data_IF_865226522345
#
_entry.id   IF_865226522345
#
_cell.length_a   1.000
_cell.length_b   1.000
_cell.length_c   1.000
_cell.angle_alpha   90.00
_cell.angle_beta   90.00
_cell.angle_gamma   90.00
#
_symmetry.space_group_name_H-M   'P 1'
#
loop_
_entity.id
_entity.type
_entity.pdbx_description
1 polymer ?
#
# COMPACT_ATOMS: atom_id res chain seq x y z
N UNK A 1 -13.98 13.79 -39.64
CA UNK A 1 -14.41 14.42 -38.08
C UNK A 1 -14.48 13.37 -37.35
N UNK A 2 -13.82 12.06 -37.52
CA UNK A 2 -13.93 11.42 -36.60
C UNK A 2 -12.64 10.24 -36.28
N UNK A 3 -11.64 11.21 -35.31
CA UNK A 3 -10.50 10.44 -34.90
C UNK A 3 -10.84 11.74 -33.58
N UNK A 4 -10.16 11.51 -32.35
CA UNK A 4 -9.98 10.17 -31.63
C UNK A 4 -10.61 10.31 -30.42
N UNK A 5 -11.36 9.19 -29.73
CA UNK A 5 -12.44 9.74 -28.71
C UNK A 5 -11.76 8.19 -28.10
N UNK A 6 -10.58 7.84 -28.50
CA UNK A 6 -9.92 6.49 -27.67
C UNK A 6 -8.36 7.08 -27.27
N UNK A 7 -8.12 7.52 -26.03
CA UNK A 7 -7.00 7.52 -25.67
C UNK A 7 -6.92 7.49 -24.03
N UNK A 8 -6.98 6.56 -23.47
CA UNK A 8 -7.35 6.50 -21.67
C UNK A 8 -6.73 6.95 -21.26
N UNK A 9 -7.12 7.42 -19.75
CA UNK A 9 -6.98 8.65 -18.97
C UNK A 9 -5.52 8.70 -18.25
N UNK A 10 -4.84 7.95 -18.38
CA UNK A 10 -3.93 7.57 -17.51
C UNK A 10 -2.33 8.02 -18.19
N UNK A 11 -2.29 7.45 -19.75
CA UNK A 11 -1.37 6.97 -20.11
C UNK A 11 0.14 8.47 -20.43
N UNK A 12 -0.79 9.58 -20.36
CA UNK A 12 -0.03 10.87 -20.85
C UNK A 12 0.93 10.84 -19.23
N UNK A 13 0.13 10.86 -18.55
CA UNK A 13 0.65 11.60 -16.84
C UNK A 13 1.66 11.07 -16.29
N UNK A 14 1.10 9.59 -16.34
CA UNK A 14 2.20 8.62 -15.92
C UNK A 14 3.96 8.78 -16.72
N UNK A 15 3.45 8.99 -18.18
CA UNK A 15 5.04 9.23 -18.80
C UNK A 15 5.69 10.46 -18.32
N UNK A 16 4.75 11.45 -18.43
CA UNK A 16 5.31 12.58 -17.87
C UNK A 16 6.00 13.06 -16.63
N UNK A 17 5.53 12.02 -15.66
CA UNK A 17 5.95 11.88 -14.27
C UNK A 17 7.26 11.13 -13.87
N UNK A 18 7.05 10.16 -15.18
CA UNK A 18 8.47 9.04 -14.82
C UNK A 18 9.73 10.09 -15.92
N UNK A 19 9.69 10.85 -16.91
CA UNK A 19 10.22 11.78 -17.83
C UNK A 19 10.64 12.87 -16.18
N UNK A 20 9.64 13.21 -16.08
CA UNK A 20 10.33 14.40 -14.65
C UNK A 20 11.01 14.10 -13.42
N UNK A 21 10.43 12.93 -13.19
CA UNK A 21 11.70 12.56 -12.14
C UNK A 21 13.15 12.20 -12.84
N UNK A 22 13.15 11.31 -13.77
CA UNK A 22 14.54 10.90 -14.19
C UNK A 22 15.21 12.21 -14.44
N UNK A 23 14.71 12.98 -14.90
CA UNK A 23 15.18 14.53 -15.04
C UNK A 23 15.77 15.10 -13.75
N UNK A 24 14.80 15.16 -13.06
CA UNK A 24 15.37 15.50 -11.18
C UNK A 24 16.53 15.03 -10.51
N UNK A 25 16.66 13.21 -10.77
CA UNK A 25 17.08 12.72 -10.86
C UNK A 25 18.91 12.73 -11.40
N UNK A 26 19.17 13.14 -12.41
CA UNK A 26 20.36 13.00 -13.42
C UNK A 26 20.92 14.78 -12.78
N UNK A 27 19.84 15.34 -12.39
CA UNK A 27 20.45 16.78 -12.26
C UNK A 27 20.60 17.11 -11.01
N UNK A 28 20.32 16.53 -10.15
CA UNK A 28 20.90 16.54 -8.58
C UNK A 28 21.53 15.65 -7.68
N UNK A 29 21.19 14.22 -8.63
CA UNK A 29 22.13 13.12 -8.61
C UNK A 29 23.44 12.79 -9.31
N UNK A 30 23.77 13.79 -10.66
CA UNK A 30 23.90 13.05 -11.99
C UNK A 30 24.30 12.08 -12.60
N UNK A 31 23.25 10.85 -11.94
CA UNK A 31 23.30 9.42 -12.46
C UNK A 31 22.45 8.72 -11.64
N UNK A 32 21.81 7.51 -12.56
CA UNK A 32 20.99 6.92 -11.75
C UNK A 32 21.27 5.67 -10.75
N UNK A 33 22.92 5.77 -10.83
CA UNK A 33 23.64 4.86 -10.06
C UNK A 33 24.54 5.47 -8.39
N UNK A 34 24.22 7.25 -8.43
CA UNK A 34 24.49 7.59 -7.31
C UNK A 34 22.83 8.02 -6.71
N UNK A 35 22.02 8.14 -7.28
CA UNK A 35 20.70 8.70 -6.84
C UNK A 35 20.39 6.87 -6.18
N UNK A 36 20.62 5.57 -6.82
CA UNK A 36 20.68 4.30 -6.37
C UNK A 36 21.28 4.14 -4.79
N UNK A 37 22.45 4.86 -4.69
CA UNK A 37 23.13 4.38 -3.37
C UNK A 37 22.55 5.30 -2.41
N UNK A 38 22.40 6.63 -2.85
CA UNK A 38 21.73 7.75 -2.14
C UNK A 38 20.04 6.72 -1.32
N UNK A 39 19.39 6.23 -2.02
CA UNK A 39 18.42 5.57 -1.70
C UNK A 39 18.51 4.26 -0.20
N UNK A 40 19.93 3.97 -0.87
CA UNK A 40 20.25 2.35 -0.08
C UNK A 40 21.15 3.38 1.53
N UNK A 41 22.14 3.76 1.20
CA UNK A 41 23.04 4.72 2.23
C UNK A 41 22.85 5.60 2.93
N UNK A 42 21.72 6.58 2.48
CA UNK A 42 21.72 7.91 3.59
C UNK A 42 20.46 7.72 4.43
N UNK A 43 20.11 8.14 5.49
CA UNK A 43 19.35 8.52 6.32
C UNK A 43 17.51 8.28 5.85
N UNK A 44 16.56 7.17 6.27
CA UNK A 44 15.71 6.40 5.86
C UNK A 44 14.48 7.21 5.82
N UNK A 45 14.63 8.51 6.43
CA UNK A 45 13.34 9.50 6.79
C UNK A 45 13.35 10.31 6.12
N UNK A 46 14.94 10.94 5.37
CA UNK A 46 15.43 11.81 4.32
C UNK A 46 15.35 11.11 3.57
N UNK A 47 15.45 9.70 2.85
CA UNK A 47 15.34 9.33 1.25
C UNK A 47 13.80 9.39 1.79
N UNK A 48 13.00 8.98 2.74
CA UNK A 48 11.37 8.63 2.31
C UNK A 48 10.91 10.32 1.83
N UNK A 49 11.35 11.52 2.86
CA UNK A 49 10.76 12.80 2.26
C UNK A 49 11.03 13.33 0.93
N UNK A 50 12.19 13.09 0.16
CA UNK A 50 12.68 13.21 -0.54
C UNK A 50 11.58 12.84 -1.96
N UNK A 51 11.54 11.37 -2.06
CA UNK A 51 11.08 10.45 -2.36
C UNK A 51 9.37 11.15 -2.30
N UNK A 52 8.82 11.88 -1.73
CA UNK A 52 7.62 12.22 -1.20
C UNK A 52 7.84 13.41 -1.87
N UNK A 53 8.47 13.90 -2.40
CA UNK A 53 8.84 15.16 -2.91
C UNK A 53 8.46 15.16 -4.64
N UNK A 54 8.69 14.20 -4.84
CA UNK A 54 8.73 14.16 -6.24
C UNK A 54 7.25 14.12 -6.74
N UNK A 55 6.89 14.87 -7.31
CA UNK A 55 5.51 15.04 -7.70
C UNK A 55 5.09 13.62 -8.81
N UNK A 56 3.87 12.96 -8.16
CA UNK A 56 3.53 12.00 -9.02
C UNK A 56 3.63 10.54 -7.96
N UNK A 57 4.72 10.57 -6.68
CA UNK A 57 5.37 9.99 -5.92
C UNK A 57 4.53 9.69 -4.60
N UNK A 58 3.69 8.83 -3.98
CA UNK A 58 2.91 9.06 -2.88
C UNK A 58 3.64 7.86 -2.18
N UNK A 59 3.14 8.13 -0.55
CA UNK A 59 3.36 7.39 0.24
C UNK A 59 3.92 5.78 0.41
N UNK A 60 2.59 5.01 -0.22
CA UNK A 60 2.97 3.78 -0.60
C UNK A 60 3.88 3.50 -2.11
N UNK A 61 4.18 4.54 -2.35
CA UNK A 61 5.62 4.33 -3.46
C UNK A 61 6.75 4.59 -3.20
N UNK A 62 6.96 5.91 -2.48
CA UNK A 62 8.29 5.76 -1.54
C UNK A 62 8.19 4.48 -0.65
N UNK A 63 7.52 4.63 -0.19
CA UNK A 63 7.65 3.03 0.96
C UNK A 63 8.40 1.55 -0.11
N UNK A 64 7.83 1.67 -0.94
CA UNK A 64 7.70 0.44 -1.91
C UNK A 64 9.62 0.90 -2.17
N UNK A 65 10.04 1.75 -3.10
CA UNK A 65 11.45 2.49 -2.89
C UNK A 65 11.97 2.11 -1.82
N UNK A 66 12.40 2.52 -0.58
CA UNK A 66 12.74 2.31 0.56
C UNK A 66 13.04 0.69 0.84
N UNK A 67 11.98 0.02 1.25
CA UNK A 67 12.18 -1.31 1.15
C UNK A 67 12.70 -2.15 0.35
N UNK A 68 11.94 -2.09 -0.96
CA UNK A 68 12.52 -2.97 -2.40
C UNK A 68 14.15 -2.54 -3.18
N UNK A 69 13.95 -1.11 -3.37
CA UNK A 69 15.49 -0.76 -4.06
C UNK A 69 16.33 -0.28 -2.56
N UNK A 70 15.96 0.19 -1.49
CA UNK A 70 16.71 0.47 -0.62
C UNK A 70 17.14 -0.65 0.15
N UNK A 71 16.40 -1.58 -0.30
CA UNK A 71 17.24 -2.55 0.96
C UNK A 71 16.51 -2.30 2.54
N UNK A 72 15.87 -1.43 2.78
CA UNK A 72 15.53 -0.81 4.14
C UNK A 72 14.54 -2.03 4.75
N UNK A 73 14.66 -2.80 5.68
CA UNK A 73 13.93 -2.95 6.51
C UNK A 73 12.84 -2.53 8.03
N UNK A 74 11.67 -2.68 8.31
CA UNK A 74 11.07 -2.23 8.69
C UNK A 74 10.26 -1.33 8.21
N UNK A 75 10.28 -1.12 6.81
CA UNK A 75 9.36 -0.42 6.08
C UNK A 75 8.30 -1.38 5.48
N UNK A 76 7.12 -0.85 5.36
CA UNK A 76 5.43 -1.76 5.04
C UNK A 76 4.90 -1.00 4.26
N UNK A 77 4.80 -0.92 3.55
CA UNK A 77 3.82 -0.14 1.94
C UNK A 77 2.70 -0.39 2.15
N UNK A 78 1.52 0.25 2.54
CA UNK A 78 0.16 0.32 2.75
C UNK A 78 -0.65 0.98 1.66
N UNK A 79 -1.24 -0.32 0.54
CA UNK A 79 -2.04 -0.08 -0.68
C UNK A 79 -3.12 -0.48 -0.02
N UNK A 80 -4.18 -0.35 -0.90
CA UNK A 80 -5.70 -0.62 -0.71
C UNK A 80 -6.10 -2.03 -0.29
N UNK A 81 -4.90 -3.00 -0.76
CA UNK A 81 -5.53 -4.58 -0.01
C UNK A 81 -4.76 -4.56 1.76
N UNK A 82 -3.67 -4.18 2.27
CA UNK A 82 -3.19 -3.84 3.22
C UNK A 82 -4.03 -2.91 4.20
N UNK A 83 -4.05 -1.80 3.91
CA UNK A 83 -5.33 -0.67 4.31
C UNK A 83 -6.65 -1.35 4.68
N UNK A 84 -7.41 -2.06 3.98
CA UNK A 84 -8.41 -2.95 4.14
C UNK A 84 -8.11 -3.98 5.46
N UNK A 85 -7.48 -4.62 4.81
CA UNK A 85 -7.42 -6.40 5.31
C UNK A 85 -6.69 -5.95 6.85
N UNK A 86 -5.43 -4.59 7.24
CA UNK A 86 -5.18 -4.71 9.04
C UNK A 86 -6.82 -3.62 9.53
N UNK A 87 -7.63 -3.17 9.19
CA UNK A 87 -8.40 -2.79 9.72
C UNK A 87 -9.79 -3.63 10.12
N UNK A 88 -10.07 -4.26 8.69
CA UNK A 88 -10.77 -6.08 8.83
C UNK A 88 -10.24 -7.06 10.00
N UNK A 89 -8.96 -7.08 10.26
CA UNK A 89 -8.49 -7.63 11.17
C UNK A 89 -8.84 -6.78 12.47
N UNK A 90 -9.18 -6.07 13.13
CA UNK A 90 -9.28 -5.48 14.07
C UNK A 90 -7.42 -4.87 14.75
N UNK A 91 -6.84 -5.13 13.26
CA UNK A 91 -5.05 -4.33 14.17
C UNK A 91 -5.04 -2.82 14.29
N UNK A 92 -5.74 -2.70 12.84
CA UNK A 92 -5.32 -1.02 13.24
C UNK A 92 -6.69 -0.47 13.26
N UNK A 93 -7.03 1.15 13.40
CA UNK A 93 -8.23 1.22 13.84
C UNK A 93 -8.97 1.64 12.61
N UNK A 94 -10.53 1.41 13.02
CA UNK A 94 -11.79 1.65 11.72
C UNK A 94 -11.00 2.50 10.82
N UNK A 95 -10.86 3.39 11.00
CA UNK A 95 -10.94 5.01 10.49
C UNK A 95 -9.75 5.24 9.98
N UNK A 96 -8.94 4.56 10.41
CA UNK A 96 -7.20 4.67 10.55
C UNK A 96 -6.91 5.15 9.22
N UNK A 97 -6.14 6.42 8.44
CA UNK A 97 -5.92 6.58 7.10
C UNK A 97 -4.83 5.76 7.15
N UNK A 98 -3.84 5.83 6.05
CA UNK A 98 -3.01 4.94 5.32
C UNK A 98 -1.73 5.00 6.46
N UNK A 99 -1.01 6.05 6.69
CA UNK A 99 -0.32 5.99 7.60
C UNK A 99 -0.61 6.06 8.84
N UNK A 100 -1.58 5.91 9.66
CA UNK A 100 -2.60 5.47 10.87
C UNK A 100 -2.00 3.36 10.54
N UNK A 101 -2.31 3.27 9.67
CA UNK A 101 -2.14 1.62 9.52
C UNK A 101 -0.91 1.62 9.22
N UNK A 102 0.45 1.81 8.67
CA UNK A 102 1.78 2.07 8.44
C UNK A 102 2.03 1.95 9.50
N UNK A 103 2.19 2.98 10.74
CA UNK A 103 2.78 2.87 12.06
C UNK A 103 2.18 1.91 12.77
N UNK A 104 0.99 1.76 12.58
CA UNK A 104 0.77 0.33 13.28
C UNK A 104 1.38 -1.51 13.32
N UNK A 105 1.24 -1.42 11.55
CA UNK A 105 2.08 -2.38 11.39
C UNK A 105 3.68 -2.35 11.08
N UNK A 106 4.09 -1.10 10.85
CA UNK A 106 5.77 -1.44 11.15
C UNK A 106 5.98 -1.31 12.88
N UNK A 107 5.49 -0.81 13.41
CA UNK A 107 5.07 -1.20 15.08
C UNK A 107 5.24 -2.39 15.24
N UNK A 108 4.13 -3.49 15.07
CA UNK A 108 3.55 -4.66 15.15
C UNK A 108 4.41 -5.91 14.73
N UNK A 109 4.95 -5.40 13.13
CA UNK A 109 5.46 -6.92 12.27
C UNK A 109 7.17 -6.55 12.53
N UNK A 110 7.71 -7.67 12.59
CA UNK A 110 9.32 -7.68 12.54
C UNK A 110 9.82 -6.85 11.52
N UNK A 111 11.31 -6.57 11.76
CA UNK A 111 11.45 -5.61 10.29
C UNK A 111 12.07 -6.61 8.97
N UNK A 112 12.33 -7.33 9.42
CA UNK A 112 12.89 -8.71 8.70
C UNK A 112 11.73 -9.17 7.25
N UNK A 113 10.77 -8.82 8.45
CA UNK A 113 9.13 -9.98 7.81
C UNK A 113 8.10 -8.56 6.88
N UNK A 114 8.62 -7.56 6.94
CA UNK A 114 7.56 -6.51 6.61
C UNK A 114 7.79 -6.56 5.18
N UNK A 115 8.82 -6.99 4.07
CA UNK A 115 8.48 -7.25 2.49
C UNK A 115 7.98 -8.18 2.52
N UNK A 116 8.09 -9.90 3.22
CA UNK A 116 6.88 -10.60 2.77
C UNK A 116 5.47 -10.37 3.46
N UNK A 117 5.14 -9.39 4.25
CA UNK A 117 4.14 -9.64 4.75
C UNK A 117 3.44 -8.67 4.31
N UNK A 118 4.00 -7.29 3.36
CA UNK A 118 3.23 -6.75 2.50
C UNK A 118 2.83 -7.58 1.38
N UNK A 119 3.99 -8.24 0.50
CA UNK A 119 3.35 -8.97 -0.79
C UNK A 119 2.33 -10.14 -0.61
N UNK A 120 2.04 -10.75 0.97
CA UNK A 120 1.64 -11.68 1.40
C UNK A 120 0.33 -11.34 1.68
N UNK A 121 0.28 -10.22 2.41
CA UNK A 121 -1.20 -9.08 2.24
C UNK A 121 -1.92 -9.07 1.23
N UNK A 122 -1.02 -8.67 -0.18
CA UNK A 122 -1.79 -8.19 -0.83
C UNK A 122 -2.27 -9.34 -1.62
N UNK A 123 -1.38 -10.59 -2.19
CA UNK A 123 -2.19 -11.72 -2.45
C UNK A 123 -3.80 -12.69 -1.88
N UNK A 124 -3.22 -12.36 0.11
CA UNK A 124 -4.02 -12.61 0.56
C UNK A 124 -5.71 -11.63 0.34
N UNK A 125 -5.46 -10.64 0.04
CA UNK A 125 -6.25 -9.54 -0.51
C UNK A 125 -7.61 -9.55 -1.37
N UNK A 126 -6.09 -10.51 -2.71
CA UNK A 126 -6.65 -10.76 -3.73
C UNK A 126 -7.53 -12.13 -3.85
N UNK A 127 -7.07 -12.81 -3.30
CA UNK A 127 -7.19 -14.26 -3.26
C UNK A 127 -8.42 -14.65 -2.46
N UNK A 128 -8.93 -14.08 -0.93
CA UNK A 128 -9.32 -14.31 0.18
C UNK A 128 -10.75 -12.90 0.62
N UNK A 129 -9.54 -11.59 0.99
CA UNK A 129 -10.44 -10.68 1.63
C UNK A 129 -10.46 -9.76 0.32
N UNK A 130 -11.34 -10.17 -0.52
CA UNK A 130 -11.29 -9.55 -1.41
C UNK A 130 -12.47 -7.62 -0.74
N UNK A 131 -12.50 -6.77 -1.55
CA UNK A 131 -13.07 -5.54 -1.00
C UNK A 131 -14.98 -5.81 -0.77
N UNK A 132 -15.32 -6.57 -1.58
CA UNK A 132 -16.76 -6.29 -1.97
C UNK A 132 -17.83 -7.76 -1.27
N UNK A 133 -16.51 -8.98 -1.27
CA UNK A 133 -17.23 -10.44 -1.25
C UNK A 133 -15.80 -10.97 -0.61
N UNK A 134 -15.13 -10.63 0.40
CA UNK A 134 -14.50 -11.90 0.98
C UNK A 134 -14.89 -12.68 1.41
N UNK A 135 -14.35 -14.16 1.36
CA UNK A 135 -14.71 -15.57 1.24
C UNK A 135 -14.92 -15.37 2.53
N UNK A 136 -14.80 -15.21 3.74
CA UNK A 136 -15.63 -15.42 4.44
C UNK A 136 -16.94 -14.97 4.67
N UNK A 137 -17.62 -14.35 3.95
CA UNK A 137 -18.89 -14.27 3.67
C UNK A 137 -20.22 -15.69 3.13
N UNK A 138 -19.06 -16.40 2.43
CA UNK A 138 -19.48 -17.47 1.98
C UNK A 138 -19.44 -18.58 2.99
N UNK A 139 -18.53 -18.59 4.12
CA UNK A 139 -18.41 -19.58 5.11
C UNK A 139 -17.35 -18.57 5.85
N UNK A 140 -16.62 -18.77 7.32
CA UNK A 140 -15.83 -18.67 8.19
C UNK A 140 -14.98 -19.15 7.72
N UNK A 141 -14.84 -20.66 7.49
CA UNK A 141 -13.94 -21.30 7.21
C UNK A 141 -13.57 -21.21 5.53
N UNK A 142 -13.40 -20.62 4.94
CA UNK A 142 -13.05 -19.95 3.15
C UNK A 142 -12.29 -19.07 3.48
N UNK A 143 -11.98 -18.42 4.69
CA UNK A 143 -10.55 -17.39 5.24
C UNK A 143 -10.12 -18.06 6.22
N UNK A 144 -8.61 -17.78 6.10
CA UNK A 144 -7.82 -18.68 6.76
C UNK A 144 -7.12 -17.92 7.58
N UNK A 145 -7.95 -16.88 7.55
CA UNK A 145 -7.09 -15.77 8.82
C UNK A 145 -8.26 -15.65 10.01
N UNK A 146 -10.09 -17.00 9.75
CA UNK A 146 -11.27 -15.68 10.25
C UNK A 146 -11.23 -16.04 11.46
N UNK A 147 -10.21 -16.92 12.28
CA UNK A 147 -10.11 -17.08 13.86
C UNK A 147 -9.37 -16.50 14.59
N UNK A 148 -9.19 -15.61 14.03
CA UNK A 148 -7.66 -13.75 14.33
C UNK A 148 -8.33 -12.94 13.77
N UNK A 149 -9.75 -12.61 12.93
CA UNK A 149 -10.21 -11.75 12.27
C UNK A 149 -11.72 -10.80 13.27
N UNK A 150 -11.12 -10.00 13.61
CA UNK A 150 -12.38 -9.26 13.70
C UNK A 150 -14.09 -9.08 13.10
N UNK A 151 -13.89 -9.26 11.71
CA UNK A 151 -14.11 -8.93 10.78
C UNK A 151 -14.87 -7.65 10.69
N UNK A 152 -14.11 -6.68 11.28
CA UNK A 152 -14.66 -5.38 11.56
C UNK A 152 -15.53 -4.78 9.76
N UNK A 153 -16.56 -4.42 9.32
CA UNK A 153 -17.19 -3.81 8.36
C UNK A 153 -17.58 -5.06 7.30
N UNK A 154 -17.42 -6.65 7.47
CA UNK A 154 -17.81 -7.75 7.24
C UNK A 154 -19.47 -8.14 8.00
N UNK A 155 -20.30 -8.39 7.45
CA UNK A 155 -21.81 -8.62 7.82
C UNK A 155 -22.13 -10.01 7.17
N UNK A 156 -21.93 -10.98 8.06
CA UNK A 156 -21.88 -12.24 7.38
C UNK A 156 -23.39 -12.72 7.02
N UNK A 157 -24.28 -11.66 8.31
CA UNK A 157 -25.68 -12.38 8.25
C UNK A 157 -26.88 -11.38 6.92
N UNK A 158 -26.18 -10.14 7.00
CA UNK A 158 -26.62 -9.66 5.57
C UNK A 158 -25.72 -9.89 4.53
N UNK A 159 -25.24 -10.95 3.81
CA UNK A 159 -23.86 -11.06 3.02
C UNK A 159 -23.24 -9.33 2.40
N UNK A 160 -22.60 -8.92 3.34
CA UNK A 160 -21.99 -8.09 2.56
C UNK A 160 -20.97 -7.23 3.31
N UNK A 161 -20.38 -6.57 2.69
CA UNK A 161 -18.89 -5.90 3.15
C UNK A 161 -19.04 -4.52 2.91
N UNK A 162 -18.78 -3.29 3.46
CA UNK A 162 -18.37 -2.47 4.12
C UNK A 162 -16.88 -2.04 4.09
N UNK A 163 -17.00 -0.22 3.98
CA UNK A 163 -15.62 -0.21 4.74
C UNK A 163 -15.47 -0.31 5.88
N UNK A 164 -14.48 -0.73 6.84
CA UNK A 164 -14.16 -0.59 8.10
C UNK A 164 -14.52 0.85 8.77
N UNK A 165 -14.37 2.15 8.58
CA UNK A 165 -14.21 3.11 9.10
C UNK A 165 -16.01 3.44 8.88
N UNK A 166 -17.11 2.63 8.07
CA UNK A 166 -18.50 3.01 8.35
C UNK A 166 -19.27 2.24 9.16
N UNK A 167 -18.26 1.19 9.52
CA UNK A 167 -19.18 0.18 9.97
C UNK A 167 -18.91 0.75 11.85
N UNK A 168 -18.06 1.78 12.11
CA UNK A 168 -17.87 1.94 13.50
C UNK A 168 -18.69 3.19 13.90
N UNK A 169 -19.42 3.52 12.92
CA UNK A 169 -20.37 4.83 13.32
C UNK A 169 -21.69 4.50 14.05
N UNK A 170 -21.95 3.07 14.02
CA UNK A 170 -23.21 2.66 14.58
C UNK A 170 -23.33 1.49 16.07
#
# INVERSE_FOLDING_TARGET
MYRIYLRDFVYNQKSEVIQTVAERVLDEYGSAAAFDDFVREDDPETVRDVLLDFGGVGPKTADCVLLFAGGREGVFPVDTHVHRIYRRLGVAPPDADHEGVREVVERDVPPEKCGFGHTASIQFGREYCSARKPACLDGAEECPMADLCDRVGVDADAGAAVDPAEASEK
#
